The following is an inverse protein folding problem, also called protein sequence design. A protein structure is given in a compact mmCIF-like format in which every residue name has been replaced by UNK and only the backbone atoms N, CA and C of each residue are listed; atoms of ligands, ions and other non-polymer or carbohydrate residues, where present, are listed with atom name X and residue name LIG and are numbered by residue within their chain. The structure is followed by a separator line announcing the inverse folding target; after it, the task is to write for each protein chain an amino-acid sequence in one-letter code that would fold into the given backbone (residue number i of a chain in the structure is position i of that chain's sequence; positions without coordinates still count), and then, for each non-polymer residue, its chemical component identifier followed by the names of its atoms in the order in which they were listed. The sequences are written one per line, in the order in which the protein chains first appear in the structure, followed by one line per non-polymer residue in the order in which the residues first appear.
data_IF_287679503679
#
_entry.id   IF_287679503679
#
_cell.length_a   1.000
_cell.length_b   1.000
_cell.length_c   1.000
_cell.angle_alpha   90.00
_cell.angle_beta   90.00
_cell.angle_gamma   90.00
#
_symmetry.space_group_name_H-M   'P 1'
#
loop_
_entity.id
_entity.type
_entity.pdbx_description
1 polymer ?
#
# COMPACT_ATOMS: atom_id res chain seq x y z
N UNK A 1 33.80 1.84 -19.00
CA UNK A 1 33.11 3.08 -18.57
C UNK A 1 33.13 2.20 -17.10
N UNK A 2 33.34 3.63 -16.08
CA UNK A 2 33.24 2.98 -14.55
C UNK A 2 32.24 2.02 -14.17
N UNK A 3 31.50 1.32 -13.29
CA UNK A 3 30.92 0.02 -13.04
C UNK A 3 29.36 1.09 -12.41
N UNK A 4 29.96 2.29 -11.68
CA UNK A 4 29.31 3.22 -11.15
C UNK A 4 28.53 4.12 -12.10
N UNK A 5 28.78 4.17 -13.16
CA UNK A 5 28.29 4.72 -14.67
C UNK A 5 27.25 3.77 -15.27
N UNK A 6 27.55 2.66 -15.22
CA UNK A 6 26.92 1.61 -15.62
C UNK A 6 25.76 1.42 -15.33
N UNK A 7 26.08 0.72 -14.09
CA UNK A 7 24.69 1.19 -13.15
C UNK A 7 23.99 1.97 -12.93
N UNK A 8 24.15 3.11 -13.42
CA UNK A 8 23.44 4.36 -13.27
C UNK A 8 22.62 4.67 -14.36
N UNK A 9 23.09 4.00 -15.71
CA UNK A 9 22.31 3.65 -16.81
C UNK A 9 21.29 2.71 -16.94
N UNK A 10 21.72 1.96 -16.42
CA UNK A 10 20.84 0.93 -16.17
C UNK A 10 19.53 1.04 -15.34
N UNK A 11 19.84 1.29 -14.08
CA UNK A 11 18.88 2.08 -13.23
C UNK A 11 17.87 3.19 -14.16
N UNK A 12 18.45 4.02 -14.99
CA UNK A 12 18.11 5.02 -15.56
C UNK A 12 17.08 4.42 -16.76
N UNK A 13 17.70 3.32 -17.61
CA UNK A 13 16.56 2.23 -18.73
C UNK A 13 15.73 1.58 -17.42
N UNK A 14 15.96 1.03 -16.63
CA UNK A 14 14.80 0.47 -15.81
C UNK A 14 13.95 1.43 -15.45
N UNK A 15 13.72 2.94 -15.25
CA UNK A 15 13.13 4.09 -14.84
C UNK A 15 11.84 3.93 -16.09
N UNK A 16 12.87 4.54 -17.43
CA UNK A 16 12.47 4.33 -18.49
C UNK A 16 11.06 3.26 -19.08
N UNK A 17 11.84 1.91 -18.81
CA UNK A 17 10.75 0.53 -18.77
C UNK A 17 9.53 1.16 -18.31
N UNK A 18 10.06 1.12 -16.98
CA UNK A 18 9.00 1.82 -16.05
C UNK A 18 7.80 2.75 -16.37
N UNK A 19 8.31 4.08 -16.92
CA UNK A 19 7.40 4.95 -17.55
C UNK A 19 6.45 4.32 -18.88
N UNK A 20 7.35 3.70 -19.37
CA UNK A 20 6.32 2.85 -20.55
C UNK A 20 5.21 2.26 -20.05
N UNK A 21 5.08 1.72 -19.37
CA UNK A 21 3.97 0.65 -18.31
C UNK A 21 3.61 -0.57 -19.25
N UNK A 22 4.53 -0.99 -20.50
CA UNK A 22 4.48 -2.13 -20.95
C UNK A 22 4.43 -3.52 -20.22
N UNK A 23 5.36 -3.41 -19.23
CA UNK A 23 5.68 -4.07 -18.48
C UNK A 23 5.06 -4.98 -17.28
N UNK A 24 4.63 -5.52 -16.28
CA UNK A 24 4.29 -5.46 -14.45
C UNK A 24 5.48 -4.68 -14.02
N UNK A 25 5.42 -4.16 -13.11
CA UNK A 25 6.18 -3.28 -12.37
C UNK A 25 7.28 -3.68 -11.89
N UNK A 26 7.16 -5.02 -11.33
CA UNK A 26 8.10 -6.16 -10.70
C UNK A 26 8.81 -6.73 -11.87
N UNK A 27 8.25 -7.21 -12.73
CA UNK A 27 9.22 -7.86 -14.12
C UNK A 27 10.14 -6.88 -14.67
N UNK A 28 9.97 -5.31 -14.60
CA UNK A 28 10.89 -4.20 -15.46
C UNK A 28 11.83 -4.36 -14.07
N UNK A 29 11.71 -4.04 -13.07
CA UNK A 29 12.59 -3.82 -11.44
C UNK A 29 13.57 -5.58 -11.20
N UNK A 30 13.05 -6.46 -11.83
CA UNK A 30 13.76 -8.06 -11.35
C UNK A 30 14.73 -7.93 -12.59
N UNK A 31 13.74 -7.25 -13.88
CA UNK A 31 15.04 -7.43 -15.01
C UNK A 31 16.20 -6.65 -15.08
N UNK A 32 15.91 -5.53 -14.31
CA UNK A 32 17.04 -4.81 -14.10
C UNK A 32 18.35 -5.20 -12.79
N UNK A 33 17.98 -6.06 -11.71
CA UNK A 33 18.58 -6.83 -11.14
C UNK A 33 19.58 -7.81 -12.05
N UNK A 34 18.46 -8.73 -12.70
CA UNK A 34 19.37 -9.52 -13.91
C UNK A 34 20.38 -9.17 -14.72
N UNK A 35 19.96 -7.71 -15.30
CA UNK A 35 21.03 -7.03 -16.43
C UNK A 35 22.20 -6.85 -15.38
N UNK A 36 21.99 -6.15 -14.34
CA UNK A 36 23.37 -5.71 -13.47
C UNK A 36 24.15 -7.39 -13.28
N UNK A 37 23.49 -8.25 -12.61
CA UNK A 37 24.17 -9.50 -12.38
C UNK A 37 24.69 -10.23 -13.93
N UNK A 38 24.35 -9.73 -15.01
CA UNK A 38 25.13 -10.47 -15.83
C UNK A 38 25.70 -9.98 -16.42
N UNK A 39 25.81 -8.47 -16.19
CA UNK A 39 26.99 -7.36 -16.71
C UNK A 39 28.24 -7.60 -15.66
N UNK A 40 28.45 -8.13 -14.94
CA UNK A 40 29.19 -8.32 -13.57
C UNK A 40 29.40 -7.40 -12.72
N UNK A 41 28.40 -6.49 -12.69
CA UNK A 41 27.82 -5.18 -11.90
C UNK A 41 27.86 -6.02 -9.60
N UNK A 42 27.64 -6.66 -9.87
CA UNK A 42 26.69 -7.43 -8.88
C UNK A 42 27.03 -8.92 -8.55
N UNK A 43 27.57 -9.69 -7.68
CA UNK A 43 27.22 -10.62 -7.47
C UNK A 43 25.38 -11.07 -7.16
N UNK A 44 25.23 -12.23 -7.39
CA UNK A 44 23.57 -12.61 -7.27
C UNK A 44 23.18 -12.63 -5.86
N UNK A 45 24.01 -13.13 -5.12
CA UNK A 45 23.35 -12.51 -3.50
C UNK A 45 23.35 -11.00 -2.88
N UNK A 46 24.23 -10.32 -3.69
CA UNK A 46 24.06 -8.57 -3.71
C UNK A 46 22.40 -8.16 -4.34
N UNK A 47 22.56 -8.91 -5.31
CA UNK A 47 21.19 -8.19 -6.29
C UNK A 47 19.84 -8.88 -5.33
N UNK A 48 19.82 -10.13 -5.22
CA UNK A 48 18.96 -10.82 -4.71
C UNK A 48 18.45 -10.94 -3.21
N UNK A 49 19.31 -10.70 -2.59
CA UNK A 49 19.10 -11.51 -0.82
C UNK A 49 18.28 -10.64 -0.56
N UNK A 50 18.06 -9.44 -1.29
CA UNK A 50 16.82 -8.38 -0.85
C UNK A 50 15.43 -8.56 -0.68
N UNK A 51 15.42 -9.62 -1.36
CA UNK A 51 14.10 -10.56 -1.67
C UNK A 51 13.84 -10.98 0.00
N UNK A 52 14.73 -11.61 0.95
CA UNK A 52 14.59 -11.74 2.37
C UNK A 52 14.48 -11.33 3.33
N UNK A 53 14.48 -9.70 2.58
CA UNK A 53 14.63 -8.87 3.67
C UNK A 53 13.61 -8.82 4.74
N UNK A 54 13.86 -8.25 5.86
CA UNK A 54 13.05 -7.79 7.50
C UNK A 54 11.66 -7.22 6.62
N UNK A 55 12.00 -5.76 5.66
CA UNK A 55 10.84 -4.97 5.31
C UNK A 55 9.71 -6.08 4.25
N UNK A 56 10.45 -7.03 3.23
CA UNK A 56 9.78 -7.87 2.22
C UNK A 56 9.14 -8.73 3.02
N UNK A 57 9.59 -9.55 4.20
CA UNK A 57 8.74 -10.72 4.90
C UNK A 57 7.50 -9.65 5.64
N UNK A 58 7.98 -8.40 6.26
CA UNK A 58 6.68 -7.73 6.97
C UNK A 58 5.74 -7.33 5.88
N UNK A 59 5.83 -6.68 4.69
CA UNK A 59 5.06 -6.37 3.60
C UNK A 59 4.25 -8.02 3.35
N UNK A 60 4.86 -9.60 3.31
CA UNK A 60 4.18 -10.39 3.14
C UNK A 60 3.39 -10.45 4.08
N UNK A 61 3.92 -10.52 5.05
CA UNK A 61 2.74 -11.11 6.28
C UNK A 61 1.39 -9.66 6.49
N UNK A 62 1.63 -8.66 6.39
CA UNK A 62 0.37 -7.93 6.35
C UNK A 62 -0.55 -7.78 4.70
N UNK A 63 0.02 -8.06 4.12
CA UNK A 63 -1.14 -8.66 2.90
C UNK A 63 -1.69 -9.62 2.85
N UNK A 64 -1.04 -10.88 4.18
CA UNK A 64 -1.90 -12.07 4.38
C UNK A 64 -2.75 -11.57 5.78
N UNK A 65 -2.69 -11.61 6.67
CA UNK A 65 -3.70 -10.49 7.33
C UNK A 65 -4.84 -9.71 6.35
N UNK A 66 -4.20 -8.88 5.53
CA UNK A 66 -5.45 -7.80 5.22
C UNK A 66 -5.62 -9.09 3.80
N UNK A 67 -5.81 -9.91 3.05
CA UNK A 67 -6.68 -10.79 2.89
C UNK A 67 -7.63 -11.57 3.55
N UNK A 68 -7.18 -11.86 4.83
CA UNK A 68 -7.96 -12.40 5.61
C UNK A 68 -8.86 -11.94 6.48
N UNK A 69 -8.81 -10.33 6.47
CA UNK A 69 -9.47 -9.38 6.86
C UNK A 69 -10.80 -8.81 5.85
N UNK A 70 -10.27 -9.04 4.40
CA UNK A 70 -11.40 -9.08 3.32
C UNK A 70 -12.20 -10.35 3.19
N UNK A 71 -11.45 -11.83 3.04
CA UNK A 71 -12.01 -12.93 3.47
C UNK A 71 -13.45 -13.25 4.41
N UNK A 72 -13.28 -12.62 5.53
CA UNK A 72 -13.82 -13.01 6.79
C UNK A 72 -15.12 -12.01 6.78
N UNK A 73 -14.72 -11.29 5.98
CA UNK A 73 -16.18 -10.08 5.66
C UNK A 73 -16.26 -8.68 6.98
N UNK A 74 -14.91 -8.75 7.92
CA UNK A 74 -14.64 -8.01 8.82
C UNK A 74 -14.57 -6.07 8.09
N UNK A 75 -13.81 -6.29 6.84
CA UNK A 75 -13.78 -5.18 5.70
C UNK A 75 -15.27 -4.84 5.16
N UNK A 76 -15.90 -5.78 5.00
CA UNK A 76 -17.09 -5.18 4.52
C UNK A 76 -18.52 -4.79 5.63
N UNK A 77 -18.01 -5.30 7.02
CA UNK A 77 -18.54 -5.17 7.97
C UNK A 77 -18.47 -3.81 8.58
N UNK A 78 -17.56 -3.19 8.30
CA UNK A 78 -16.76 -1.63 7.90
C UNK A 78 -17.26 -1.15 7.06
N UNK A 79 -17.69 -1.41 6.09
CA UNK A 79 -18.03 -1.00 4.89
C UNK A 79 -19.99 -0.38 5.48
N UNK A 80 -20.78 -1.67 5.38
CA UNK A 80 -22.03 -1.27 6.28
C UNK A 80 -22.44 -0.03 7.48
N UNK A 81 -21.43 0.14 8.19
CA UNK A 81 -21.07 1.07 9.04
C UNK A 81 -21.77 2.65 8.27
N UNK A 82 -21.04 2.80 6.97
CA UNK A 82 -21.39 3.49 6.07
C UNK A 82 -22.57 3.93 5.71
N UNK A 83 -23.27 3.11 5.33
CA UNK A 83 -24.85 3.00 4.98
C UNK A 83 -25.66 2.95 5.96
N UNK A 84 -24.98 2.27 7.53
CA UNK A 84 -26.25 2.85 8.44
C UNK A 84 -25.95 4.13 9.02
N UNK A 85 -25.19 4.64 8.96
CA UNK A 85 -25.14 6.12 9.73
C UNK A 85 -25.27 7.31 8.74
N UNK A 86 -25.31 6.50 7.15
CA UNK A 86 -25.54 8.53 6.39
C UNK A 86 -26.97 8.65 5.87
N UNK A 87 -28.13 8.49 6.78
CA UNK A 87 -29.16 9.31 6.77
C UNK A 87 -29.82 9.82 5.29
N UNK A 88 -29.54 9.40 4.24
CA UNK A 88 -29.19 9.96 2.82
C UNK A 88 -28.49 11.12 2.60
N UNK A 89 -27.42 11.66 3.58
CA UNK A 89 -27.13 12.96 3.41
C UNK A 89 -25.72 12.50 2.74
N UNK A 90 -25.23 13.13 1.37
CA UNK A 90 -24.07 12.99 0.90
C UNK A 90 -22.52 13.67 1.30
N UNK A 91 -22.87 14.39 2.31
CA UNK A 91 -21.68 15.10 3.38
C UNK A 91 -21.48 13.73 4.16
N UNK A 92 -22.61 13.26 5.09
CA UNK A 92 -22.35 12.10 5.98
C UNK A 92 -21.50 11.11 5.46
N UNK A 93 -22.10 10.27 4.20
CA UNK A 93 -21.80 9.46 3.59
C UNK A 93 -20.20 9.45 3.52
N UNK A 94 -20.03 10.97 2.49
CA UNK A 94 -18.39 11.05 2.48
C UNK A 94 -17.50 10.67 3.66
N UNK A 95 -18.07 11.59 4.48
CA UNK A 95 -17.12 12.01 6.39
C UNK A 95 -16.96 10.31 6.55
N UNK A 96 -17.87 9.39 6.69
CA UNK A 96 -18.18 8.49 7.54
C UNK A 96 -17.28 7.49 6.33
N UNK A 97 -17.22 7.17 4.80
CA UNK A 97 -16.65 6.35 4.56
C UNK A 97 -15.05 7.08 4.01
N UNK A 98 -15.16 7.98 4.21
CA UNK A 98 -13.50 8.51 4.07
C UNK A 98 -12.36 7.93 5.26
N UNK A 99 -13.22 8.50 6.56
CA UNK A 99 -12.69 8.10 7.84
C UNK A 99 -12.42 6.76 8.00
N UNK A 100 -13.25 6.27 7.81
CA UNK A 100 -13.35 4.44 7.65
C UNK A 100 -12.12 3.77 6.91
N UNK A 101 -12.15 4.52 5.41
CA UNK A 101 -10.95 3.96 4.20
C UNK A 101 -9.59 4.61 4.73
N UNK A 102 -10.05 5.73 5.72
CA UNK A 102 -8.26 6.14 5.95
C UNK A 102 -7.91 5.11 7.21
N UNK A 103 -8.96 4.79 7.70
CA UNK A 103 -8.20 3.61 9.46
C UNK A 103 -7.95 2.38 8.84
N UNK A 104 -8.78 2.19 7.77
CA UNK A 104 -8.06 0.71 7.21
C UNK A 104 -7.22 0.47 6.33
N UNK A 105 -6.91 1.68 5.86
CA UNK A 105 -5.99 1.55 4.86
C UNK A 105 -4.87 2.07 5.92
N UNK A 106 -4.62 2.69 6.82
CA UNK A 106 -3.59 2.67 7.71
C UNK A 106 -3.24 0.98 8.09
N UNK A 107 -3.87 -0.21 7.84
CA UNK A 107 -3.28 -1.17 8.54
C UNK A 107 -3.33 -2.69 6.81
N UNK A 108 -3.99 -2.23 5.96
CA UNK A 108 -4.43 -3.04 4.48
C UNK A 108 -3.71 -1.96 3.37
N UNK A 109 -2.98 -2.69 2.60
CA UNK A 109 -2.84 -2.27 1.21
C UNK A 109 -4.27 -1.44 0.64
N UNK A 110 -4.16 -0.40 0.09
CA UNK A 110 -4.51 0.46 -0.63
C UNK A 110 -5.67 0.05 -1.66
N UNK A 111 -5.55 -0.91 -2.63
CA UNK A 111 -5.92 -1.74 -3.14
C UNK A 111 -6.23 -2.57 -2.75
N UNK A 112 -6.31 -3.49 -1.17
CA UNK A 112 -7.74 -4.15 -0.63
C UNK A 112 -9.11 -3.37 -0.25
N UNK A 113 -7.91 -1.92 0.14
CA UNK A 113 -9.52 -1.12 1.05
C UNK A 113 -10.49 -0.46 -0.51
N UNK A 114 -9.79 -0.04 -1.67
CA UNK A 114 -10.56 0.02 -2.50
C UNK A 114 -11.45 -1.03 -3.04
N UNK A 115 -11.06 -2.35 -3.42
CA UNK A 115 -11.83 -3.55 -3.53
C UNK A 115 -12.86 -3.44 -2.33
N UNK A 116 -12.77 -2.93 -1.62
CA UNK A 116 -14.30 -3.30 -0.21
C UNK A 116 -14.79 -2.32 -0.31
N UNK A 117 -14.49 -1.02 -0.56
CA UNK A 117 -15.44 0.07 -0.59
C UNK A 117 -16.25 -0.27 -2.46
N UNK A 118 -15.63 -0.54 -3.06
CA UNK A 118 -15.78 -0.45 -4.53
C UNK A 118 -17.42 -0.99 -4.46
N UNK A 119 -17.51 -2.14 -4.14
CA UNK A 119 -18.83 -2.78 -4.33
C UNK A 119 -20.38 -2.11 -3.22
N UNK A 120 -19.54 -1.18 -2.01
CA UNK A 120 -20.47 -0.35 -1.15
C UNK A 120 -20.85 0.86 -2.18
N UNK A 121 -20.01 1.60 -2.99
CA UNK A 121 -20.26 2.87 -3.64
C UNK A 121 -21.47 2.88 -4.43
N UNK A 122 -20.95 1.75 -5.18
CA UNK A 122 -21.72 1.00 -6.14
C UNK A 122 -23.05 0.54 -5.47
N UNK A 123 -23.53 0.08 -4.61
CA UNK A 123 -24.90 -0.32 -4.28
C UNK A 123 -25.29 0.61 -3.04
N UNK A 124 -24.96 1.76 -3.33
CA UNK A 124 -25.28 2.56 -2.68
C UNK A 124 -26.64 3.98 -3.39
N UNK A 125 -26.87 3.56 -4.43
CA UNK A 125 -27.59 4.22 -5.40
C UNK A 125 -28.74 4.03 -5.23
N UNK A 126 -29.44 4.96 -4.95
CA UNK A 126 -30.76 5.05 -4.69
C UNK A 126 -31.72 5.81 -5.64
N UNK A 127 -32.83 4.88 -5.67
CA UNK A 127 -33.72 5.27 -7.06
C UNK A 127 -34.10 6.69 -6.87
N UNK A 128 -34.10 7.79 -6.54
CA UNK A 128 -34.28 9.17 -5.93
C UNK A 128 -33.60 9.92 -6.53
N UNK A 129 -32.00 9.40 -7.67
CA UNK A 129 -30.95 10.07 -7.88
C UNK A 129 -30.67 11.48 -7.00
N UNK A 130 -30.73 11.11 -5.33
CA UNK A 130 -29.93 12.06 -4.34
C UNK A 130 -28.74 11.66 -4.29
N UNK A 131 -28.19 10.48 -4.42
CA UNK A 131 -26.59 10.17 -4.14
C UNK A 131 -25.64 9.97 -5.31
N UNK A 132 -25.06 10.89 -5.87
CA UNK A 132 -24.13 10.43 -6.97
C UNK A 132 -23.18 9.54 -6.67
N UNK A 133 -22.76 8.60 -6.50
CA UNK A 133 -21.94 7.42 -6.07
C UNK A 133 -20.44 7.74 -6.66
N UNK A 134 -20.46 8.22 -8.13
CA UNK A 134 -19.29 9.16 -8.49
C UNK A 134 -18.65 10.07 -7.72
N UNK A 135 -19.68 10.75 -6.51
CA UNK A 135 -18.53 11.64 -6.18
C UNK A 135 -17.93 11.52 -4.88
N UNK A 136 -18.00 9.67 -4.62
CA UNK A 136 -17.70 8.90 -3.07
C UNK A 136 -16.86 8.42 -3.82
N UNK A 137 -16.46 8.17 -5.27
CA UNK A 137 -14.94 7.58 -5.63
C UNK A 137 -13.96 8.29 -5.32
N UNK A 138 -13.69 9.88 -5.68
CA UNK A 138 -12.83 10.62 -5.30
C UNK A 138 -12.34 10.26 -3.58
N UNK A 139 -13.35 10.68 -2.67
CA UNK A 139 -13.08 10.86 -1.48
C UNK A 139 -12.50 9.71 -0.95
N UNK A 140 -12.81 8.13 -1.24
CA UNK A 140 -12.38 7.17 -0.80
C UNK A 140 -11.14 6.73 -1.41
N UNK A 141 -10.74 7.30 -2.86
CA UNK A 141 -9.31 7.14 -3.27
C UNK A 141 -8.36 8.33 -2.71
N UNK A 142 -8.69 9.13 -2.05
CA UNK A 142 -7.99 9.77 -1.56
C UNK A 142 -7.69 9.67 0.40
N UNK A 143 -9.08 9.04 0.80
CA UNK A 143 -8.79 8.65 2.02
C UNK A 143 -7.19 7.58 2.15
N UNK A 144 -8.07 6.45 1.18
CA UNK A 144 -6.81 5.02 1.06
C UNK A 144 -5.39 5.83 0.54
N UNK A 145 -5.55 6.76 -0.09
CA UNK A 145 -3.86 7.56 -0.51
C UNK A 145 -3.41 7.53 1.44
N UNK A 146 -4.07 8.82 1.71
CA UNK A 146 -3.78 9.38 2.97
C UNK A 146 -3.59 8.31 4.29
N UNK A 147 -4.69 6.85 4.30
CA UNK A 147 -4.68 6.53 5.47
C UNK A 147 -3.37 6.00 5.11
N UNK A 148 -3.16 4.99 4.13
CA UNK A 148 -1.79 4.54 4.16
C UNK A 148 -0.30 5.34 4.29
N UNK A 149 -0.27 6.91 4.49
CA UNK A 149 0.67 7.16 4.86
C UNK A 149 0.72 7.61 6.15
N UNK A 150 -0.46 7.05 7.03
CA UNK A 150 -0.43 7.09 8.23
C UNK A 150 0.52 5.89 9.60
N UNK A 151 0.67 5.31 8.69
CA UNK A 151 1.45 3.93 9.07
C UNK A 151 2.38 3.04 8.35
N UNK A 152 3.87 3.19 8.87
CA UNK A 152 4.43 2.27 7.98
C UNK A 152 4.69 1.25 7.00
N UNK A 153 3.30 0.52 7.51
CA UNK A 153 2.13 -1.02 7.00
C UNK A 153 1.44 -0.11 5.95
N UNK A 154 0.89 0.86 5.85
CA UNK A 154 -0.22 1.28 5.42
C UNK A 154 0.56 1.22 3.89
N UNK A 155 1.81 1.78 3.94
CA UNK A 155 1.75 1.83 2.43
C UNK A 155 3.15 1.39 1.71
N UNK A 156 3.05 0.46 0.69
CA UNK A 156 4.25 -0.16 0.20
C UNK A 156 5.52 0.98 -0.54
N UNK A 157 5.33 2.10 -0.53
CA UNK A 157 6.56 2.85 -0.51
C UNK A 157 7.03 3.08 0.86
N UNK A 158 6.31 3.22 1.83
CA UNK A 158 6.89 3.63 3.22
C UNK A 158 7.61 2.24 3.75
N UNK A 159 7.20 0.85 3.53
CA UNK A 159 8.09 -0.21 3.56
C UNK A 159 9.63 0.22 2.89
N UNK A 160 9.47 0.38 1.08
CA UNK A 160 10.43 0.60 0.60
C UNK A 160 11.12 1.81 0.68
N UNK A 161 11.08 2.89 1.50
CA UNK A 161 11.93 3.56 2.59
C UNK A 161 12.78 3.02 3.94
N UNK A 162 11.56 2.13 4.43
CA UNK A 162 12.47 2.10 5.59
C UNK A 162 12.92 1.19 5.44
N UNK A 163 13.32 -0.22 4.26
CA UNK A 163 14.09 -1.18 3.99
C UNK A 163 15.40 -0.03 3.36
N UNK A 164 15.28 0.75 2.85
CA UNK A 164 16.45 1.62 2.42
C UNK A 164 17.30 2.29 3.83
N UNK A 165 16.05 2.78 4.56
CA UNK A 165 16.94 3.76 5.83
C UNK A 165 16.93 2.48 6.71
N UNK A 166 17.08 1.20 6.82
CA UNK A 166 17.37 0.06 7.76
C UNK A 166 18.77 -0.38 7.61
N UNK A 167 19.24 0.01 6.06
CA UNK A 167 20.50 -0.47 4.84
C UNK A 167 21.81 0.53 5.73
N UNK A 168 20.95 1.88 6.44
CA UNK A 168 21.87 2.63 6.75
C UNK A 168 22.06 2.47 8.47
N UNK A 169 21.34 1.89 8.80
CA UNK A 169 21.50 1.40 10.41
C UNK A 169 20.29 1.87 11.02
N UNK A 170 19.23 2.80 10.69
CA UNK A 170 18.01 3.71 11.42
C UNK A 170 17.35 2.80 10.95
N UNK A 171 15.74 2.19 12.11
CA UNK A 171 14.61 1.52 11.79
C UNK A 171 13.70 2.94 12.14
N UNK A 172 12.97 2.98 11.44
CA UNK A 172 11.65 3.59 11.98
C UNK A 172 10.44 2.73 12.78
N UNK A 173 9.50 3.37 13.43
CA UNK A 173 8.52 2.30 14.29
C UNK A 173 7.12 2.73 13.17
N UNK A 174 6.32 1.81 13.54
CA UNK A 174 4.98 1.38 12.57
C UNK A 174 4.41 3.14 13.00
N UNK A 175 4.10 3.79 14.21
CA UNK A 175 3.32 5.04 14.13
C UNK A 175 4.26 6.09 14.18
N UNK A 176 5.66 6.02 13.54
CA UNK A 176 6.52 7.69 13.56
C UNK A 176 5.74 8.44 12.41
N UNK A 177 5.45 7.95 11.52
CA UNK A 177 4.66 8.70 10.35
C UNK A 177 3.55 9.27 10.61
N UNK A 178 2.39 8.84 11.84
CA UNK A 178 1.20 9.28 12.27
C UNK A 178 0.62 10.48 12.70
N UNK A 179 1.68 10.81 13.70
CA UNK A 179 1.04 12.55 13.16
C UNK A 179 0.96 13.39 11.82
N UNK A 180 2.05 12.70 11.07
CA UNK A 180 2.09 13.30 9.51
C UNK A 180 1.08 12.98 9.07
N UNK A 181 0.56 12.08 8.94
CA UNK A 181 -0.21 10.56 8.14
C UNK A 181 -1.89 11.45 8.71
N UNK A 182 -2.03 12.06 10.05
CA UNK A 182 -3.19 12.11 10.73
C UNK A 182 -3.48 14.33 10.01
N UNK A 183 -2.06 14.69 9.89
CA UNK A 183 -2.56 15.85 9.70
C UNK A 183 -3.04 15.91 8.07
N UNK A 184 -2.23 15.00 6.91
CA UNK A 184 -2.41 14.98 5.41
C UNK A 184 -3.73 14.58 5.49
N UNK A 185 -4.37 13.49 6.28
CA UNK A 185 -5.85 13.19 6.16
C UNK A 185 -6.81 14.25 6.72
N UNK A 186 -6.41 14.59 7.57
CA UNK A 186 -7.45 15.70 7.62
C UNK A 186 -7.20 16.45 6.69
N UNK A 187 -6.19 17.24 5.84
CA UNK A 187 -6.62 18.29 5.11
C UNK A 187 -6.86 17.14 3.47
N UNK A 188 -6.84 16.08 3.59
CA UNK A 188 -7.54 15.60 2.52
C UNK A 188 -8.95 15.26 2.84
N UNK A 189 -9.62 15.40 4.11
CA UNK A 189 -10.59 14.83 4.17
C UNK A 189 -11.49 16.83 3.93
N UNK A 190 -10.69 17.50 4.47
CA UNK A 190 -11.46 18.75 4.03
C UNK A 190 -11.08 19.23 2.69
N UNK A 191 -10.25 18.77 1.65
CA UNK A 191 -10.00 18.79 0.26
C UNK A 191 -11.20 18.12 -0.08
N UNK A 192 -11.68 16.65 0.28
CA UNK A 192 -12.35 15.84 -0.19
C UNK A 192 -14.11 16.62 -0.04
N UNK A 193 -14.34 17.62 0.92
CA UNK A 193 -15.64 17.83 1.47
C UNK A 193 -15.76 19.04 0.32
N UNK A 194 -14.72 20.13 0.47
CA UNK A 194 -14.76 21.43 -0.31
C UNK A 194 -14.86 21.12 -1.89
N UNK A 195 -13.59 20.84 -2.04
CA UNK A 195 -13.22 20.94 -3.60
C UNK A 195 -13.45 19.42 -4.09
N UNK A 196 -13.18 18.10 -3.63
CA UNK A 196 -13.16 17.09 -4.65
C UNK A 196 -15.04 16.96 -5.02
N UNK A 197 -15.86 16.98 -3.91
CA UNK A 197 -17.08 16.67 -3.84
C UNK A 197 -17.70 17.66 -5.56
N UNK A 198 -17.18 18.57 -5.78
CA UNK A 198 -17.78 19.07 -7.12
C UNK A 198 -17.02 18.88 -8.52
N UNK A 199 -15.40 18.26 -7.94
CA UNK A 199 -14.52 17.86 -9.13
C UNK A 199 -15.15 16.51 -9.39
N UNK A 200 -15.72 15.74 -8.60
CA UNK A 200 -16.18 14.47 -9.01
C UNK A 200 -16.93 14.13 -10.17
N UNK A 201 -18.21 14.85 -9.75
CA UNK A 201 -19.23 15.29 -11.40
C UNK A 201 -18.53 15.64 -12.85
N UNK A 202 -17.31 16.23 -12.09
CA UNK A 202 -16.54 16.81 -13.12
C UNK A 202 -15.76 15.82 -14.21
N UNK A 203 -15.19 14.77 -12.96
CA UNK A 203 -14.05 14.07 -13.58
C UNK A 203 -14.79 12.57 -14.58
N UNK A 204 -15.30 12.21 -13.65
CA UNK A 204 -16.81 11.04 -14.37
C UNK A 204 -17.76 11.28 -14.90
N UNK A 205 -18.34 13.02 -15.11
CA UNK A 205 -19.71 13.05 -15.71
C UNK A 205 -20.11 12.62 -16.73
N UNK A 206 -18.93 12.06 -17.77
CA UNK A 206 -19.07 11.61 -19.54
C UNK A 206 -18.23 10.32 -19.82
N UNK A 207 -17.70 9.75 -18.29
CA UNK A 207 -17.66 8.56 -18.14
C UNK A 207 -18.62 7.33 -18.21
N UNK A 208 -18.38 5.90 -18.97
CA UNK A 208 -19.84 5.33 -18.73
C UNK A 208 -20.04 4.94 -17.53
N UNK A 209 -20.93 4.69 -17.15
CA UNK A 209 -21.41 4.10 -15.58
C UNK A 209 -20.58 2.76 -15.59
N UNK A 210 -20.05 2.55 -13.73
CA UNK A 210 -19.73 1.54 -13.54
C UNK A 210 -21.02 0.30 -13.37
N UNK A 211 -21.61 0.65 -13.95
CA UNK A 211 -23.14 -0.79 -14.36
C UNK A 211 -22.39 -1.71 -14.98
N UNK A 212 -21.21 -1.58 -16.46
CA UNK A 212 -20.43 -2.46 -17.06
C UNK A 212 -19.22 -3.19 -16.24
N UNK A 213 -18.44 -2.74 -15.06
CA UNK A 213 -18.03 -3.48 -14.19
C UNK A 213 -18.97 -4.65 -13.70
N UNK A 214 -18.52 -5.44 -14.16
CA UNK A 214 -18.63 -7.11 -13.71
C UNK A 214 -18.42 -7.00 -12.03
N UNK A 215 -18.58 -6.00 -11.61
CA UNK A 215 -17.91 -5.90 -9.90
C UNK A 215 -19.32 -7.24 -9.42
N UNK A 216 -18.94 -8.25 -9.35
CA UNK A 216 -20.03 -8.86 -8.63
C UNK A 216 -21.23 -8.63 -7.49
N UNK A 217 -22.05 -8.15 -7.85
CA UNK A 217 -22.82 -7.39 -7.09
C UNK A 217 -22.73 -8.05 -5.39
N UNK A 218 -22.27 -7.13 -4.69
CA UNK A 218 -21.52 -7.41 -3.31
C UNK A 218 -22.36 -8.86 -2.51
N UNK A 219 -21.88 -10.11 -2.63
CA UNK A 219 -22.06 -10.89 -2.93
C UNK A 219 -22.79 -10.94 -1.22
N UNK A 220 -23.97 -11.03 -0.90
CA UNK A 220 -24.27 -11.04 0.43
C UNK A 220 -23.39 -11.97 1.08
N UNK A 221 -21.93 -11.42 2.25
CA UNK A 221 -20.63 -12.17 2.01
C UNK A 221 -21.34 -13.03 3.79
N UNK A 222 -21.31 -14.49 3.40
CA UNK A 222 -22.05 -15.13 4.48
C UNK A 222 -21.16 -15.22 5.62
N UNK A 223 -21.44 -14.42 6.50
CA UNK A 223 -20.29 -14.10 7.71
C UNK A 223 -19.92 -14.76 8.64
N UNK A 224 -19.50 -16.46 8.61
CA UNK A 224 -19.21 -16.72 9.62
C UNK A 224 -19.16 -15.95 10.62
N UNK A 225 -19.53 -16.08 11.64
CA UNK A 225 -19.33 -15.12 13.01
C UNK A 225 -18.20 -15.82 13.86
N UNK A 226 -17.74 -17.01 13.38
CA UNK A 226 -16.27 -17.06 14.19
C UNK A 226 -15.53 -17.14 13.55
N UNK A 227 -14.95 -17.03 11.76
CA UNK A 227 -14.18 -16.62 11.79
C UNK A 227 -13.86 -14.92 11.86
N UNK A 228 -14.95 -14.06 11.40
CA UNK A 228 -14.91 -12.49 12.06
C UNK A 228 -14.80 -12.19 13.04
N UNK A 229 -15.13 -13.32 14.34
CA UNK A 229 -14.91 -12.24 15.78
C UNK A 229 -13.03 -13.12 15.99
N UNK A 230 -12.49 -13.93 15.37
CA UNK A 230 -11.38 -14.65 15.14
C UNK A 230 -10.49 -13.80 14.45
N UNK A 231 -10.95 -13.21 13.57
CA UNK A 231 -9.71 -11.91 13.00
C UNK A 231 -10.07 -10.45 13.42
N UNK A 232 -11.25 -10.20 14.07
CA UNK A 232 -11.14 -8.85 14.99
C UNK A 232 -10.48 -9.15 15.49
N UNK A 233 -10.00 -10.23 16.97
CA UNK A 233 -9.23 -10.80 17.89
C UNK A 233 -7.69 -10.78 17.17
N UNK A 234 -7.32 -11.23 16.13
CA UNK A 234 -5.92 -10.84 15.30
C UNK A 234 -5.83 -9.88 15.02
N UNK A 235 -6.44 -9.18 14.35
CA UNK A 235 -6.21 -7.61 14.24
C UNK A 235 -5.38 -6.52 15.47
N UNK A 236 -7.04 -7.14 16.36
CA UNK A 236 -6.87 -5.84 17.72
C UNK A 236 -5.14 -6.23 18.09
N UNK A 237 -4.77 -7.93 18.45
CA UNK A 237 -3.36 -7.90 18.99
C UNK A 237 -2.38 -7.62 18.21
N UNK A 238 -2.25 -8.00 16.54
CA UNK A 238 -1.30 -7.48 16.05
C UNK A 238 -1.77 -5.67 15.93
N UNK A 239 -2.10 -4.91 16.25
CA UNK A 239 -2.15 -3.57 16.38
C UNK A 239 -1.71 -3.03 17.90
N UNK A 240 -1.95 -3.87 18.46
CA UNK A 240 -1.27 -3.38 20.28
C UNK A 240 0.08 -4.30 20.16
N UNK A 241 0.32 -5.13 19.54
CA UNK A 241 1.79 -5.58 19.63
C UNK A 241 2.53 -4.48 18.75
N UNK A 242 1.92 -3.59 18.30
CA UNK A 242 3.03 -2.71 17.02
C UNK A 242 2.97 -1.53 17.67
N UNK A 243 1.59 -1.15 18.83
CA UNK A 243 2.01 -0.08 19.47
C UNK A 243 2.70 -0.05 20.50
N UNK A 244 3.02 -1.46 21.42
CA UNK A 244 3.81 -1.68 22.76
C UNK A 244 5.39 -1.99 22.39
N UNK A 245 5.59 -2.38 20.89
CA UNK A 245 7.05 -2.58 20.13
C UNK A 245 7.55 -3.27 21.05
N UNK A 246 6.59 -4.38 21.91
CA UNK A 246 7.40 -5.52 22.27
C UNK A 246 8.42 -6.45 21.83
N UNK A 247 7.85 -7.00 20.21
CA UNK A 247 8.27 -7.58 19.23
C UNK A 247 8.67 -6.95 17.82
N UNK A 248 9.40 -7.48 17.66
CA UNK A 248 9.87 -6.51 15.99
C UNK A 248 8.42 -6.95 14.91
N UNK A 249 7.98 -5.24 14.45
CA UNK A 249 7.46 -5.27 13.25
C UNK A 249 7.08 -7.15 12.18
N UNK A 250 8.26 -7.31 11.77
CA UNK A 250 8.04 -8.66 10.68
C UNK A 250 7.36 -9.64 11.68
N UNK A 251 7.94 -9.96 13.05
CA UNK A 251 7.21 -11.00 13.60
C UNK A 251 6.06 -10.91 13.99
N UNK A 252 5.62 -9.41 14.67
CA UNK A 252 4.46 -9.64 14.91
C UNK A 252 3.26 -9.96 13.54
N UNK A 253 3.87 -9.48 12.32
CA UNK A 253 3.21 -9.29 10.77
C UNK A 253 3.72 -11.24 10.77
N UNK A 254 3.92 -11.64 11.01
CA UNK A 254 4.37 -13.07 10.47
C UNK A 254 3.11 -13.78 11.49
N UNK A 255 3.51 -13.85 12.60
CA UNK A 255 2.58 -14.14 13.75
C UNK A 255 1.08 -14.13 13.45
N UNK A 256 0.50 -12.78 13.12
CA UNK A 256 -0.40 -12.90 13.06
C UNK A 256 -0.82 -13.17 11.69
N UNK A 257 -0.11 -13.25 10.51
CA UNK A 257 -0.31 -13.92 9.45
C UNK A 257 -0.67 -15.81 9.44
N UNK A 258 0.35 -16.33 10.21
CA UNK A 258 0.11 -17.70 10.49
C UNK A 258 -0.97 -17.86 11.43
N UNK A 259 -1.59 -16.92 12.53
CA UNK A 259 -2.69 -17.29 12.78
C UNK A 259 -4.17 -17.09 12.17
N UNK A 260 -3.77 -15.96 11.38
CA UNK A 260 -5.27 -16.05 9.97
C UNK A 260 -5.24 -17.58 9.61
N UNK A 261 -4.14 -18.47 8.88
CA UNK A 261 -4.12 -19.28 8.33
C UNK A 261 -4.57 -20.40 9.64
N UNK A 262 -3.89 -20.61 10.73
CA UNK A 262 -4.18 -22.07 11.70
C UNK A 262 -5.75 -21.54 11.83
N UNK A 263 -5.91 -20.40 12.22
CA UNK A 263 -7.50 -20.81 12.83
C UNK A 263 -8.78 -20.51 12.09
N UNK A 264 -8.19 -20.81 10.41
CA UNK A 264 -8.76 -20.95 9.25
C UNK A 264 -9.68 -19.49 8.32
N UNK A 265 -8.94 -18.32 9.25
CA UNK A 265 -9.51 -16.70 8.61
C UNK A 265 -9.41 -17.10 7.22
N UNK A 266 -8.36 -17.55 6.81
CA UNK A 266 -7.88 -17.73 5.15
C UNK A 266 -7.43 -19.06 5.08
N UNK A 267 -7.26 -19.71 4.09
CA UNK A 267 -6.52 -20.91 3.30
C UNK A 267 -5.55 -20.09 3.14
N UNK A 268 -4.36 -21.46 3.25
CA UNK A 268 -3.26 -21.31 2.36
C UNK A 268 -3.09 -20.91 1.20
N UNK A 269 -3.93 -21.64 0.22
CA UNK A 269 -3.65 -21.24 -0.91
C UNK A 269 -4.24 -19.63 -1.83
N UNK A 270 -5.70 -19.35 -1.12
CA UNK A 270 -5.87 -18.13 -0.68
C UNK A 270 -5.21 -17.08 -0.36
N UNK A 271 -4.31 -17.42 0.80
CA UNK A 271 -3.48 -16.53 1.13
C UNK A 271 -2.46 -15.83 -0.02
N UNK A 272 -2.14 -17.30 -0.47
CA UNK A 272 -0.49 -17.19 -1.81
C UNK A 272 -1.83 -15.96 -3.09
N UNK A 273 -2.47 -16.64 -3.48
CA UNK A 273 -2.97 -16.01 -5.29
C UNK A 273 -3.85 -14.80 -4.12
N UNK A 274 -4.08 -14.40 -3.45
CA UNK A 274 -4.60 -13.11 -3.14
C UNK A 274 -3.60 -12.13 -3.20
N UNK A 275 -2.23 -12.59 -3.06
CA UNK A 275 -1.38 -11.78 -2.48
C UNK A 275 -0.79 -11.04 -3.97
N UNK A 276 -0.94 -9.53 -3.96
CA UNK A 276 0.06 -9.14 -5.17
C UNK A 276 1.20 -9.16 -5.62
N UNK A 277 1.44 -9.99 -5.96
CA UNK A 277 3.17 -10.52 -6.13
C UNK A 277 4.29 -9.07 -6.88
N UNK A 278 3.28 -8.72 -7.63
CA UNK A 278 3.81 -7.02 -8.11
C UNK A 278 4.46 -6.37 -7.19
N UNK A 279 3.95 -6.29 -5.88
CA UNK A 279 4.50 -5.06 -4.97
C UNK A 279 5.67 -6.15 -4.07
N UNK A 280 5.38 -7.32 -4.11
CA UNK A 280 6.63 -7.97 -3.12
C UNK A 280 7.49 -7.78 -4.21
N UNK A 281 7.87 -7.92 -5.43
CA UNK A 281 8.87 -8.30 -6.27
C UNK A 281 8.88 -7.32 -7.05
N UNK A 282 8.30 -5.79 -6.43
CA UNK A 282 9.32 -4.52 -6.93
C UNK A 282 9.86 -3.79 -5.63
N UNK A 283 9.64 -4.39 -4.64
CA UNK A 283 10.21 -4.07 -3.48
C UNK A 283 11.47 -4.48 -3.27
N UNK A 284 11.43 -6.24 -3.75
CA UNK A 284 12.51 -6.35 -3.12
C UNK A 284 13.47 -6.37 -4.60
N UNK A 285 13.59 -6.05 -5.45
CA UNK A 285 14.18 -6.12 -6.76
C UNK A 285 14.63 -4.35 -6.19
N UNK A 286 13.52 -3.10 -5.81
CA UNK A 286 14.17 -2.09 -6.02
C UNK A 286 15.34 -2.22 -4.87
N UNK A 287 15.40 -2.77 -3.52
CA UNK A 287 15.86 -2.61 -2.79
C UNK A 287 17.21 -3.43 -3.18
N UNK A 288 17.15 -4.62 -4.25
CA UNK A 288 18.37 -5.26 -4.93
C UNK A 288 18.95 -4.31 -5.83
N UNK A 289 18.45 -3.37 -6.79
CA UNK A 289 18.87 -2.36 -7.14
C UNK A 289 19.40 -0.97 -6.60
N UNK A 290 19.13 -0.46 -5.23
CA UNK A 290 19.55 -0.19 -4.30
C UNK A 290 20.84 -0.15 -4.03
N UNK A 291 21.10 -1.31 -3.40
CA UNK A 291 22.43 -2.32 -3.09
C UNK A 291 23.34 -2.33 -4.31
N UNK A 292 23.03 -2.52 -5.24
CA UNK A 292 23.91 -2.65 -6.34
C UNK A 292 24.57 -1.35 -6.67
N UNK A 293 23.70 -0.46 -6.90
CA UNK A 293 24.00 0.98 -7.60
C UNK A 293 24.78 1.77 -6.20
N UNK A 294 24.33 1.24 -4.49
CA UNK A 294 25.45 1.67 -3.79
C UNK A 294 27.15 0.72 -3.82
N UNK A 295 27.18 -0.43 -3.59
CA UNK A 295 28.04 -1.06 -3.72
C UNK A 295 29.21 -1.06 -4.87
N UNK A 296 28.27 -0.39 -6.26
CA UNK A 296 29.50 0.31 -7.69
C UNK A 296 29.69 1.26 -7.40
N UNK A 297 29.19 2.58 -6.60
CA UNK A 297 29.97 3.72 -6.45
C UNK A 297 28.68 4.92 -7.12
N UNK A 298 27.60 4.08 -7.19
CA UNK A 298 26.82 4.85 -8.34
C UNK A 298 26.02 5.92 -7.22
N UNK A 299 25.69 5.41 -6.40
CA UNK A 299 25.60 6.99 -5.73
C UNK A 299 26.17 8.31 -5.20
N UNK A 300 27.70 7.96 -5.38
CA UNK A 300 28.35 8.73 -5.07
C UNK A 300 28.51 9.73 -5.81
N UNK A 301 28.88 9.07 -7.07
CA UNK A 301 28.67 10.01 -8.40
C UNK A 301 27.21 10.67 -8.41
N UNK A 302 25.93 10.32 -8.00
CA UNK A 302 24.73 11.09 -7.85
C UNK A 302 24.54 12.40 -6.76
N UNK A 303 25.87 11.77 -5.78
CA UNK A 303 25.85 12.99 -4.54
C UNK A 303 26.94 14.20 -4.78
N UNK A 304 28.14 13.74 -5.92
CA UNK A 304 28.78 14.52 -6.26
C UNK A 304 28.17 15.83 -7.09
N UNK A 305 27.37 15.24 -8.13
CA UNK A 305 26.50 15.81 -8.83
C UNK A 305 25.44 16.93 -8.54
N UNK A 306 25.09 16.31 -7.38
CA UNK A 306 24.05 17.32 -6.58
C UNK A 306 24.59 18.21 -5.45
N UNK A 307 25.77 17.92 -5.02
CA UNK A 307 26.85 18.78 -4.38
C UNK A 307 27.16 20.07 -5.32
N UNK A 308 27.66 19.35 -6.46
CA UNK A 308 28.02 20.91 -7.58
C UNK A 308 27.09 21.52 -7.93
N UNK A 309 26.00 21.49 -7.84
CA UNK A 309 24.73 22.31 -7.83
C UNK A 309 24.46 22.33 -6.60
N UNK A 310 23.94 22.31 -5.46
CA UNK A 310 23.97 22.84 -4.53
C UNK A 310 24.99 23.86 -3.42
N UNK A 311 26.24 23.28 -3.57
CA UNK A 311 27.47 23.88 -2.78
C UNK A 311 27.68 22.84 -1.91
N UNK A 312 29.40 23.02 -1.34
CA UNK A 312 29.72 22.02 -0.79
C UNK A 312 29.00 22.24 0.52
N UNK A 313 28.15 22.82 1.14
CA UNK A 313 27.72 23.61 2.41
C UNK A 313 26.43 22.40 2.79
N UNK A 314 25.37 21.27 2.04
CA UNK A 314 24.44 20.72 2.10
C UNK A 314 25.10 19.72 2.89
N UNK A 315 24.62 20.42 4.57
CA UNK A 315 24.96 19.03 5.64
C UNK A 315 23.34 18.07 5.45
N UNK A 316 23.84 16.71 5.76
CA UNK A 316 22.99 16.26 4.99
C UNK A 316 22.10 15.88 6.33
N UNK A 317 22.22 16.79 7.75
CA UNK A 317 20.99 16.65 8.84
C UNK A 317 20.65 18.53 8.73
#
# INVERSE_FOLDING_TARGET
MSDALLSLIIFGLFILLFIWYKLPMATSAILGCVVMVILGLSDFSTAFGQFASTTVILLIGVMVVGSALAETGVAAAFGRIVTKYSHNNEKVIIVVAYVLACVLSAFLTNATVLAIFMPIIIGMDTDDGKINHRNIVLPVLVATAMGGISTLVGSSQQLTANGLIEEMGYTMKIFDMTPVGVIFSVVGLLYSLFIGHPLGKRIWGNRDRFEDCEIAAAKDVNIDKRKFYTMIIITILMVISYIVAIVPPVVTAVSAALLCIITGCISQKDAVTRMNWNIVGRLGACLGLAKVISSTGGIDLITNFVSNILGDGVSPF
#
